data_IF_271517541322
#
_entry.id   IF_271517541322
#
_cell.length_a   1.000
_cell.length_b   1.000
_cell.length_c   1.000
_cell.angle_alpha   90.00
_cell.angle_beta   90.00
_cell.angle_gamma   90.00
#
_symmetry.space_group_name_H-M   'P 1'
#
loop_
_entity.id
_entity.type
_entity.pdbx_description
1 polymer ?
#
# COMPACT_ATOMS: atom_id res chain seq x y z
N UNK A 1 12.32 -7.20 2.34
CA UNK A 1 12.76 -6.16 4.04
C UNK A 1 12.69 -7.23 4.89
N UNK A 2 12.45 -6.88 6.21
CA UNK A 2 13.38 -7.88 7.16
C UNK A 2 11.18 -7.69 7.98
N UNK A 3 10.63 -8.75 8.03
CA UNK A 3 9.59 -8.65 8.80
C UNK A 3 9.57 -7.86 10.21
N UNK A 4 8.37 -6.83 10.43
CA UNK A 4 8.21 -6.17 11.24
C UNK A 4 8.22 -7.06 12.35
N UNK A 5 8.84 -6.83 13.63
CA UNK A 5 8.67 -7.48 15.01
C UNK A 5 7.00 -7.93 15.22
N UNK A 6 6.24 -7.01 15.17
CA UNK A 6 4.91 -6.64 15.98
C UNK A 6 4.05 -8.08 14.68
N UNK A 7 4.94 -8.32 14.06
CA UNK A 7 4.03 -8.80 12.71
C UNK A 7 4.98 -10.57 12.59
N UNK A 8 5.68 -10.30 12.88
CA UNK A 8 6.74 -11.62 12.89
C UNK A 8 6.34 -13.19 13.49
N UNK A 9 5.19 -12.77 14.44
CA UNK A 9 4.13 -13.80 14.74
C UNK A 9 3.08 -14.64 14.07
N UNK A 10 3.06 -14.03 12.50
CA UNK A 10 2.00 -14.31 12.04
C UNK A 10 2.48 -15.07 10.27
N UNK A 11 4.17 -15.69 10.90
CA UNK A 11 4.77 -16.20 9.76
C UNK A 11 5.13 -17.18 10.37
N UNK A 12 5.92 -18.19 9.48
CA UNK A 12 6.89 -18.97 10.12
C UNK A 12 7.92 -18.64 10.34
N UNK A 13 8.62 -19.42 11.68
CA UNK A 13 9.64 -19.25 12.45
C UNK A 13 10.99 -18.87 11.94
N UNK A 14 10.73 -19.60 10.88
CA UNK A 14 12.35 -19.73 9.77
C UNK A 14 12.11 -18.27 8.69
N UNK A 15 10.56 -17.72 8.63
CA UNK A 15 10.31 -16.79 7.58
C UNK A 15 10.28 -15.32 8.48
N UNK A 16 11.94 -14.45 7.76
CA UNK A 16 12.59 -13.44 8.54
C UNK A 16 12.44 -12.03 7.62
N UNK A 17 11.97 -12.56 6.25
CA UNK A 17 11.65 -11.46 5.28
C UNK A 17 10.17 -11.26 5.10
N UNK A 18 9.81 -10.44 4.46
CA UNK A 18 8.89 -10.26 2.95
C UNK A 18 9.45 -9.72 2.02
N UNK A 19 9.07 -10.17 0.66
CA UNK A 19 8.68 -9.87 -0.76
C UNK A 19 7.53 -9.31 -1.22
N UNK A 20 8.00 -7.68 -1.39
CA UNK A 20 6.59 -7.10 -2.03
C UNK A 20 7.10 -6.74 -3.41
N UNK A 21 5.62 -7.21 -4.10
CA UNK A 21 5.76 -6.91 -5.77
C UNK A 21 4.48 -5.70 -5.92
N UNK A 22 4.15 -4.59 -6.25
CA UNK A 22 3.99 -3.42 -6.20
C UNK A 22 2.80 -3.10 -7.44
N UNK A 23 2.04 -3.25 -7.79
CA UNK A 23 0.80 -3.36 -8.76
C UNK A 23 0.24 -1.92 -8.34
N UNK A 24 -0.29 -1.52 -9.52
CA UNK A 24 -1.41 -0.07 -9.87
C UNK A 24 -2.19 -0.57 -10.64
N UNK A 25 -3.58 0.18 -9.86
CA UNK A 25 -4.95 -0.36 -11.24
C UNK A 25 -5.69 1.46 -11.32
N UNK A 26 -5.78 2.09 -12.52
CA UNK A 26 -6.15 3.17 -12.64
C UNK A 26 -8.29 2.93 -12.57
N UNK A 27 -8.83 3.17 -11.82
CA UNK A 27 -10.06 3.71 -11.50
C UNK A 27 -10.30 4.85 -12.62
N UNK A 28 -11.92 5.13 -13.23
CA UNK A 28 -12.19 6.03 -14.00
C UNK A 28 -12.69 7.30 -12.78
N UNK A 29 -12.98 6.91 -10.99
CA UNK A 29 -13.60 7.63 -10.44
C UNK A 29 -13.18 7.35 -8.82
N UNK A 30 -13.04 8.57 -7.97
CA UNK A 30 -13.41 7.49 -6.93
C UNK A 30 -14.08 7.03 -6.22
N UNK A 31 -14.00 5.60 -6.50
CA UNK A 31 -14.87 4.80 -5.72
C UNK A 31 -14.92 4.09 -4.25
N UNK A 32 -16.04 4.31 -3.56
CA UNK A 32 -16.26 3.68 -1.96
C UNK A 32 -16.50 2.24 -2.32
N UNK A 33 -15.16 1.80 -1.99
CA UNK A 33 -15.19 -0.12 -1.67
C UNK A 33 -15.87 -0.30 -0.49
N UNK A 34 -16.66 -1.78 -1.27
CA UNK A 34 -16.79 -2.45 0.25
C UNK A 34 -15.98 -2.82 1.31
N UNK A 35 -15.82 -2.32 2.43
CA UNK A 35 -14.76 -2.90 3.47
C UNK A 35 -15.27 -4.41 3.91
N UNK A 36 -14.50 -5.34 4.06
CA UNK A 36 -14.65 -6.28 5.35
C UNK A 36 -13.65 -6.34 6.39
N UNK A 37 -15.43 -5.82 7.56
CA UNK A 37 -14.62 -5.43 8.92
C UNK A 37 -13.44 -6.36 9.25
N UNK A 38 -13.58 -7.61 8.75
CA UNK A 38 -12.44 -8.63 9.53
C UNK A 38 -10.57 -7.80 9.23
N UNK A 39 -10.98 -6.87 7.87
CA UNK A 39 -9.48 -6.97 7.16
C UNK A 39 -8.95 -4.99 7.33
N UNK A 40 -10.44 -4.02 7.33
CA UNK A 40 -10.02 -2.63 7.29
C UNK A 40 -11.47 -2.14 8.23
N UNK A 41 -10.82 -1.02 8.88
CA UNK A 41 -12.19 -0.33 9.49
C UNK A 41 -12.89 1.37 8.78
N UNK A 42 -11.94 1.55 7.57
CA UNK A 42 -12.01 2.61 7.46
C UNK A 42 -11.74 2.74 6.01
N UNK A 43 -11.81 3.73 5.27
CA UNK A 43 -11.23 4.08 3.69
C UNK A 43 -11.18 5.61 3.33
N UNK A 44 -10.67 6.08 2.49
CA UNK A 44 -11.01 7.48 2.06
C UNK A 44 -9.84 7.75 0.41
N UNK A 45 -9.96 8.68 -0.26
CA UNK A 45 -9.48 9.25 -1.24
C UNK A 45 -8.97 10.32 -0.67
N UNK A 46 -7.61 10.49 -1.29
CA UNK A 46 -6.58 11.83 -1.12
C UNK A 46 -5.33 12.00 -2.36
N UNK A 47 -5.28 12.99 -2.27
CA UNK A 47 -4.22 13.24 -3.45
C UNK A 47 -3.00 12.90 -3.09
N UNK A 48 -1.89 12.05 -3.86
CA UNK A 48 -1.22 11.13 -3.81
C UNK A 48 -0.04 11.54 -2.96
N UNK A 49 0.07 13.04 -2.89
CA UNK A 49 1.14 13.61 -1.91
C UNK A 49 0.62 13.72 -0.52
N UNK A 50 -0.88 13.68 0.31
CA UNK A 50 -1.02 13.23 1.20
C UNK A 50 -1.27 11.91 1.87
N UNK A 51 -1.81 11.24 0.50
CA UNK A 51 -1.81 9.45 0.73
C UNK A 51 -0.25 9.30 0.88
N UNK A 52 0.82 9.73 0.80
CA UNK A 52 2.16 9.04 0.89
C UNK A 52 2.33 9.77 2.12
N UNK A 53 1.90 11.15 2.90
CA UNK A 53 2.04 11.56 3.95
C UNK A 53 1.65 10.61 4.91
N UNK A 54 0.53 9.84 5.03
CA UNK A 54 -0.21 9.47 6.01
C UNK A 54 -0.03 7.79 5.87
N UNK A 55 0.31 7.58 5.27
CA UNK A 55 0.50 5.64 4.89
C UNK A 55 1.51 5.65 5.90
N UNK A 56 1.29 4.84 6.91
CA UNK A 56 2.46 3.96 8.12
C UNK A 56 4.27 3.30 7.06
N UNK A 57 3.48 2.58 6.70
CA UNK A 57 4.36 1.50 5.72
C UNK A 57 5.41 2.34 4.63
N UNK A 58 6.70 2.30 5.08
CA UNK A 58 7.92 2.99 4.04
C UNK A 58 7.83 2.50 2.86
N UNK A 59 7.42 1.30 2.30
CA UNK A 59 7.42 0.66 1.30
C UNK A 59 6.05 0.83 0.55
N UNK A 60 4.67 1.24 1.25
CA UNK A 60 3.32 1.67 0.49
C UNK A 60 4.25 3.18 0.46
N UNK A 61 4.87 4.03 1.13
CA UNK A 61 5.09 5.20 0.95
C UNK A 61 5.84 5.20 -0.87
N UNK A 62 6.74 4.75 -0.39
CA UNK A 62 7.44 4.61 -1.66
C UNK A 62 7.12 4.60 -3.03
N UNK A 63 6.16 3.18 -2.93
CA UNK A 63 5.47 3.00 -4.00
C UNK A 63 4.73 4.03 -4.49
N UNK A 64 3.55 4.89 -3.50
CA UNK A 64 2.88 6.20 -3.75
C UNK A 64 4.25 7.34 -4.71
N UNK A 65 5.16 7.30 -3.97
CA UNK A 65 5.78 8.49 -4.07
C UNK A 65 6.20 8.05 -6.05
N UNK A 66 6.19 6.80 -6.57
CA UNK A 66 6.20 6.99 -8.14
C UNK A 66 4.97 7.00 -9.12
N UNK A 67 3.86 7.44 -8.59
CA UNK A 67 2.56 7.75 -9.18
C UNK A 67 2.93 8.94 -10.67
N UNK A 68 3.61 9.75 -9.76
CA UNK A 68 3.98 10.76 -10.55
C UNK A 68 4.75 10.21 -12.27
N UNK A 69 5.48 9.52 -11.89
CA UNK A 69 6.47 8.83 -13.16
C UNK A 69 5.90 7.73 -13.67
N UNK A 70 4.81 6.77 -13.32
CA UNK A 70 4.48 5.99 -13.64
C UNK A 70 3.35 6.55 -14.43
N UNK A 71 2.18 7.28 -14.71
CA UNK A 71 0.98 8.18 -14.81
C UNK A 71 1.51 9.11 -16.31
N UNK A 72 3.08 9.30 -16.12
CA UNK A 72 4.06 10.00 -17.15
C UNK A 72 4.18 9.20 -18.14
N UNK A 73 4.42 7.50 -18.21
CA UNK A 73 4.83 6.67 -18.92
C UNK A 73 3.74 5.82 -19.67
N UNK A 74 2.19 5.92 -19.51
CA UNK A 74 1.14 5.34 -20.35
C UNK A 74 1.24 5.87 -21.69
N UNK A 75 2.35 5.59 -22.35
CA UNK A 75 1.95 6.10 -23.64
C UNK A 75 0.93 4.78 -24.87
#
# INVERSE_FOLDING_TARGET
YEIWPQWRARYAPDVTHNTEHVFGFLVDNPTVAILDPQEHIAQLWLPWGQAKDKVFSPTNRAAIALLPQRLRGDH
#
